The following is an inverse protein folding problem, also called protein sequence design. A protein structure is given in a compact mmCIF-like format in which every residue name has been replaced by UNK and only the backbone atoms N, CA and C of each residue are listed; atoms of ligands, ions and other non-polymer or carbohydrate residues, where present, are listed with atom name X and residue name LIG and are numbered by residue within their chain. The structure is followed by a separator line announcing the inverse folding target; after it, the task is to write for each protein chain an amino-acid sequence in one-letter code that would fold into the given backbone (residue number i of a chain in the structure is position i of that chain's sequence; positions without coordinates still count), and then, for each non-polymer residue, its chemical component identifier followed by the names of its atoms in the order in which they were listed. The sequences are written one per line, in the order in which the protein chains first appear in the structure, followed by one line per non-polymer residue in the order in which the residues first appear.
data_IF_052714874503
#
_entry.id   IF_052714874503
#
_cell.length_a   1.000
_cell.length_b   1.000
_cell.length_c   1.000
_cell.angle_alpha   90.00
_cell.angle_beta   90.00
_cell.angle_gamma   90.00
#
_symmetry.space_group_name_H-M   'P 1'
#
loop_
_entity.id
_entity.type
_entity.pdbx_description
1 polymer ?
#
# COMPACT_ATOMS: atom_id res chain seq x y z
N UNK A 1 3.10 20.77 20.95
CA UNK A 1 2.56 20.46 19.97
C UNK A 1 3.70 19.76 18.79
N UNK A 2 4.80 19.82 19.40
CA UNK A 2 6.11 18.95 18.96
C UNK A 2 5.42 17.22 18.72
N UNK A 3 4.61 16.73 18.90
CA UNK A 3 3.62 15.21 19.22
C UNK A 3 2.79 15.20 17.61
N UNK A 4 2.03 15.73 17.22
CA UNK A 4 1.13 15.73 16.29
C UNK A 4 2.01 15.65 14.60
N UNK A 5 3.14 16.75 14.55
CA UNK A 5 3.99 16.77 13.26
C UNK A 5 4.36 15.78 13.18
N UNK A 6 5.26 14.82 13.90
CA UNK A 6 5.67 13.40 14.08
C UNK A 6 5.07 12.50 13.87
N UNK A 7 3.57 12.18 14.11
CA UNK A 7 2.66 10.82 14.14
C UNK A 7 2.23 11.29 12.55
N UNK A 8 1.44 12.40 12.49
CA UNK A 8 1.21 12.55 10.87
C UNK A 8 2.63 12.19 9.63
N UNK A 9 3.81 12.26 9.81
CA UNK A 9 4.92 12.15 9.17
C UNK A 9 4.95 10.55 8.81
N UNK A 10 4.90 9.69 10.09
CA UNK A 10 5.10 8.45 10.14
C UNK A 10 3.79 8.10 9.02
N UNK A 11 3.07 8.18 9.58
CA UNK A 11 1.35 8.23 8.70
C UNK A 11 1.90 8.13 7.45
N UNK A 12 1.97 9.31 7.09
CA UNK A 12 2.20 9.45 5.17
C UNK A 12 3.50 8.45 4.66
N UNK A 13 4.18 8.41 5.57
CA UNK A 13 5.49 7.27 5.15
C UNK A 13 4.71 5.99 4.85
N UNK A 14 3.97 5.48 6.03
CA UNK A 14 3.17 4.06 5.96
C UNK A 14 2.06 3.97 4.97
N UNK A 15 1.79 5.12 4.30
CA UNK A 15 0.63 5.25 3.54
C UNK A 15 1.57 5.20 2.08
N UNK A 16 2.79 5.68 2.21
CA UNK A 16 3.56 5.62 0.67
C UNK A 16 3.90 4.60 0.44
N UNK A 17 4.55 3.71 1.46
CA UNK A 17 5.19 2.42 1.46
C UNK A 17 3.95 1.47 0.80
N UNK A 18 2.34 1.46 1.75
CA UNK A 18 1.48 0.43 1.17
C UNK A 18 1.24 0.50 -0.28
N UNK A 19 1.58 1.50 -0.70
CA UNK A 19 1.19 2.04 -2.13
C UNK A 19 2.17 1.61 -2.80
N UNK A 20 3.16 1.90 -2.55
CA UNK A 20 4.65 1.22 -3.54
C UNK A 20 4.38 -0.57 -3.24
N UNK A 21 4.32 -1.10 -2.66
CA UNK A 21 4.03 -2.54 -2.26
C UNK A 21 3.00 -2.97 -3.11
N UNK A 22 1.53 -2.70 -3.09
CA UNK A 22 1.21 -2.87 -4.18
C UNK A 22 1.10 -2.77 -5.46
N UNK A 23 1.63 -0.93 -5.91
CA UNK A 23 2.16 -1.33 -7.12
C UNK A 23 3.58 -2.23 -7.57
N UNK A 24 3.96 -2.63 -7.03
CA UNK A 24 5.42 -3.30 -6.96
C UNK A 24 4.62 -5.02 -7.27
N UNK A 25 3.62 -5.44 -6.43
CA UNK A 25 2.39 -6.57 -6.38
C UNK A 25 1.77 -6.29 -8.53
N UNK A 26 1.28 -5.34 -8.19
CA UNK A 26 0.43 -5.59 -10.18
C UNK A 26 1.58 -5.41 -10.87
N UNK A 27 3.03 -4.32 -10.95
CA UNK A 27 3.57 -4.53 -11.79
C UNK A 27 4.20 -5.90 -12.35
N UNK A 28 4.56 -6.91 -11.21
CA UNK A 28 5.45 -7.86 -11.20
C UNK A 28 4.15 -9.29 -11.76
N UNK A 29 2.44 -8.68 -11.78
CA UNK A 29 1.95 -9.72 -12.27
C UNK A 29 1.61 -9.51 -14.01
N UNK A 30 1.96 -8.21 -14.51
CA UNK A 30 2.14 -7.75 -15.70
C UNK A 30 3.46 -6.77 -16.07
N UNK A 31 4.10 -7.37 -15.85
CA UNK A 31 6.02 -7.33 -15.96
C UNK A 31 6.47 -6.19 -16.66
N UNK A 32 5.34 -6.49 -18.31
CA UNK A 32 5.69 -5.27 -19.37
C UNK A 32 5.26 -4.12 -19.60
N UNK A 33 4.43 -3.68 -18.70
CA UNK A 33 3.24 -2.52 -18.62
C UNK A 33 4.06 -1.71 -17.61
N UNK A 34 3.68 -0.50 -18.07
CA UNK A 34 3.86 0.76 -17.90
C UNK A 34 2.67 2.00 -17.18
N UNK A 35 2.01 1.53 -17.61
CA UNK A 35 0.60 1.37 -16.81
C UNK A 35 -0.48 0.36 -16.19
N UNK A 36 -1.15 0.98 -15.14
CA UNK A 36 -1.70 0.40 -14.17
C UNK A 36 -2.73 1.15 -14.03
N UNK A 37 -3.99 0.69 -13.74
CA UNK A 37 -5.46 1.20 -12.69
C UNK A 37 -5.50 0.11 -11.79
N UNK A 38 -5.75 0.67 -10.57
CA UNK A 38 -6.03 0.75 -9.56
C UNK A 38 -7.24 1.14 -9.35
N UNK A 39 -8.42 0.71 -9.27
CA UNK A 39 -9.72 0.84 -8.30
C UNK A 39 -9.69 1.19 -7.03
N UNK A 40 -10.37 2.24 -6.74
CA UNK A 40 -10.18 2.75 -5.20
C UNK A 40 -10.70 1.61 -4.50
N UNK A 41 -11.81 0.53 -4.23
CA UNK A 41 -11.83 -0.47 -3.47
C UNK A 41 -10.85 -1.24 -3.42
N UNK A 42 -10.17 -1.33 -4.11
CA UNK A 42 -8.10 -2.28 -3.80
C UNK A 42 -7.64 -1.39 -2.91
N UNK A 43 -7.13 0.08 -2.85
CA UNK A 43 -6.82 0.97 -1.96
C UNK A 43 -7.31 1.17 -0.98
N UNK A 44 -8.48 0.77 -0.61
CA UNK A 44 -9.25 1.14 0.93
C UNK A 44 -8.90 -0.73 1.20
N UNK A 45 -8.89 -1.44 0.35
CA UNK A 45 -8.90 -2.83 1.23
C UNK A 45 -7.47 -3.14 1.87
N UNK A 46 -6.26 -2.23 1.18
CA UNK A 46 -4.68 -1.91 1.87
C UNK A 46 -4.67 -1.07 2.82
N UNK A 47 -5.92 -0.49 3.47
CA UNK A 47 -5.80 0.68 4.13
C UNK A 47 -5.88 1.77 3.70
N UNK A 48 -5.52 2.27 2.52
CA UNK A 48 -5.44 3.24 1.71
C UNK A 48 -6.74 3.89 1.35
N UNK A 49 -7.55 5.14 2.13
CA UNK A 49 -8.50 6.10 1.51
C UNK A 49 -8.67 7.01 1.08
N UNK A 50 -9.34 7.24 0.37
CA UNK A 50 -9.17 8.66 -0.22
C UNK A 50 -8.66 9.61 -0.13
N UNK A 51 -8.38 10.02 1.27
CA UNK A 51 -7.59 11.57 2.27
C UNK A 51 -6.38 10.52 2.18
N UNK A 52 -5.68 9.34 2.64
CA UNK A 52 -4.21 8.42 2.39
C UNK A 52 -3.96 8.47 1.02
N UNK A 53 -4.87 8.45 0.17
CA UNK A 53 -4.88 8.73 -1.41
C UNK A 53 -4.17 9.65 -1.73
N UNK A 54 -4.89 11.13 -1.66
CA UNK A 54 -4.26 12.31 -1.58
C UNK A 54 -3.29 12.28 -1.02
N UNK A 55 -2.86 12.37 0.30
CA UNK A 55 -1.68 12.13 0.75
C UNK A 55 -0.38 12.05 0.17
N UNK A 56 -0.54 10.79 -0.44
CA UNK A 56 0.45 10.05 -1.09
C UNK A 56 0.80 10.75 -2.59
N UNK A 57 -0.35 10.94 -3.37
CA UNK A 57 -0.16 11.49 -4.64
C UNK A 57 0.38 12.96 -4.32
N UNK A 58 0.17 13.91 -2.94
CA UNK A 58 0.76 14.91 -2.83
C UNK A 58 2.25 14.80 -2.68
N UNK A 59 2.28 13.61 -1.91
CA UNK A 59 3.93 13.71 -1.54
C UNK A 59 4.76 12.59 -2.87
N UNK A 60 4.33 12.28 -3.12
CA UNK A 60 4.77 11.43 -4.89
C UNK A 60 4.89 12.68 -5.39
N UNK A 61 3.58 13.18 -5.67
CA UNK A 61 4.00 14.30 -6.77
C UNK A 61 4.65 15.82 -6.92
N UNK A 62 4.62 16.13 -5.38
CA UNK A 62 5.64 16.91 -5.21
C UNK A 62 7.07 17.29 -5.50
N UNK A 63 7.56 15.23 -6.15
CA UNK A 63 8.88 15.56 -6.43
C UNK A 63 9.31 15.93 -7.91
N UNK A 64 7.97 16.03 -8.59
CA UNK A 64 8.39 16.11 -10.05
C UNK A 64 8.69 17.73 -10.20
N UNK A 65 8.63 18.54 -9.20
CA UNK A 65 9.06 19.97 -9.26
C UNK A 65 10.74 20.16 -8.82
N UNK A 66 11.50 19.20 -8.33
CA UNK A 66 13.21 18.79 -8.30
C UNK A 66 14.01 18.58 -9.01
N UNK A 67 13.28 18.15 -10.25
CA UNK A 67 13.91 17.53 -11.84
C UNK A 67 14.62 17.98 -12.39
N UNK A 68 15.27 19.51 -12.49
CA UNK A 68 16.15 19.72 -12.88
C UNK A 68 17.67 20.05 -12.71
N UNK A 69 18.22 19.11 -11.71
CA UNK A 69 19.22 18.26 -11.28
C UNK A 69 19.50 17.35 -10.47
N UNK A 70 19.85 15.96 -10.60
CA UNK A 70 20.37 14.99 -10.41
C UNK A 70 19.42 14.11 -9.50
N UNK A 71 19.56 12.92 -10.40
CA UNK A 71 19.39 11.33 -9.64
C UNK A 71 17.65 11.07 -10.18
N UNK A 72 17.06 10.19 -10.63
CA UNK A 72 15.70 10.25 -10.40
C UNK A 72 15.46 9.12 -9.60
N UNK A 73 14.79 9.76 -8.47
CA UNK A 73 14.19 8.77 -7.54
C UNK A 73 12.70 8.06 -8.13
N UNK A 74 11.84 7.57 -7.70
CA UNK A 74 10.78 6.77 -8.00
C UNK A 74 9.33 7.72 -7.97
N UNK A 75 9.27 7.87 -9.30
CA UNK A 75 8.03 8.86 -9.19
C UNK A 75 7.22 8.07 -10.38
N UNK A 76 6.05 7.12 -10.24
CA UNK A 76 4.75 7.07 -10.57
C UNK A 76 4.23 8.74 -10.97
N UNK A 77 3.20 8.64 -12.13
CA UNK A 77 2.66 9.56 -12.38
C UNK A 77 1.06 9.15 -12.04
N UNK A 78 0.32 9.98 -11.28
CA UNK A 78 -1.00 9.54 -10.51
C UNK A 78 -1.89 10.33 -11.29
N UNK A 79 -3.02 9.73 -11.74
CA UNK A 79 -4.18 10.96 -11.90
C UNK A 79 -5.30 9.63 -11.37
N UNK A 80 -5.63 10.42 -10.70
CA UNK A 80 -7.51 10.18 -9.81
C UNK A 80 -8.72 10.67 -10.17
N UNK A 81 -9.53 10.09 -10.52
CA UNK A 81 -10.41 10.47 -11.03
C UNK A 81 -11.94 10.58 -10.02
N UNK A 82 -11.33 9.78 -9.16
CA UNK A 82 -12.38 9.46 -7.88
C UNK A 82 -12.95 8.35 -7.57
N UNK A 83 -12.65 7.52 -8.75
CA UNK A 83 -13.01 6.19 -8.71
C UNK A 83 -11.72 5.15 -8.80
N UNK A 84 -10.76 5.25 -9.49
CA UNK A 84 -9.69 4.86 -10.31
C UNK A 84 -8.97 5.57 -10.08
N UNK A 85 -7.45 5.01 -10.15
CA UNK A 85 -6.09 5.51 -10.17
C UNK A 85 -5.06 5.06 -11.12
N UNK A 86 -5.27 5.60 -12.02
CA UNK A 86 -4.44 5.74 -13.03
C UNK A 86 -2.77 5.89 -12.69
N UNK A 87 -1.99 4.77 -12.89
CA UNK A 87 -0.39 4.74 -12.77
C UNK A 87 0.61 4.57 -13.64
N UNK A 88 1.22 6.09 -14.23
CA UNK A 88 2.17 5.50 -15.37
C UNK A 88 3.28 5.69 -14.14
N UNK A 89 3.96 4.34 -15.01
CA UNK A 89 5.87 3.94 -14.16
C UNK A 89 7.17 4.35 -15.17
N UNK A 90 7.82 4.83 -14.65
CA UNK A 90 8.91 5.24 -15.59
C UNK A 90 9.81 3.84 -15.53
N UNK A 91 11.37 3.49 -16.66
CA UNK A 91 11.91 2.49 -16.62
C UNK A 91 12.57 2.02 -15.34
N UNK A 92 13.18 3.05 -14.64
CA UNK A 92 13.83 3.53 -13.64
C UNK A 92 13.01 3.13 -12.03
N UNK A 93 11.49 3.62 -12.39
CA UNK A 93 10.63 3.01 -11.29
C UNK A 93 10.66 1.71 -11.63
N UNK A 94 10.26 1.05 -12.38
CA UNK A 94 10.59 -0.94 -12.80
C UNK A 94 11.69 -1.56 -12.29
N UNK A 95 12.84 -0.55 -12.38
CA UNK A 95 13.74 -1.00 -11.16
C UNK A 95 13.81 -0.78 -10.09
N UNK A 96 13.10 -0.29 -9.58
CA UNK A 96 13.06 0.03 -7.71
C UNK A 96 12.00 -1.19 -7.63
N UNK A 97 10.50 -1.44 -8.16
CA UNK A 97 9.72 -1.83 -7.89
C UNK A 97 10.48 -3.31 -8.23
N UNK A 98 11.06 -3.28 -8.75
CA UNK A 98 11.71 -4.93 -9.10
C UNK A 98 12.70 -5.51 -7.67
N UNK A 99 13.27 -4.79 -7.23
CA UNK A 99 13.82 -4.24 -5.47
C UNK A 99 13.22 -4.76 -4.78
N UNK A 100 12.42 -3.84 -4.48
CA UNK A 100 11.14 -3.57 -3.41
C UNK A 100 10.64 -5.06 -3.26
N UNK A 101 10.07 -5.82 -4.49
CA UNK A 101 9.38 -7.24 -4.96
C UNK A 101 10.37 -7.86 -4.07
N UNK A 102 11.54 -8.08 -4.76
CA UNK A 102 12.47 -9.09 -4.27
C UNK A 102 12.87 -8.96 -2.82
N UNK A 103 13.73 -7.90 -2.51
CA UNK A 103 13.85 -7.40 -0.83
C UNK A 103 12.75 -7.66 0.37
N UNK A 104 11.59 -7.82 -0.45
CA UNK A 104 10.19 -7.64 0.42
C UNK A 104 8.94 -9.04 0.16
N UNK A 105 9.76 -9.94 -0.80
CA UNK A 105 9.31 -11.15 -1.18
C UNK A 105 7.96 -11.75 0.25
N UNK A 106 9.16 -11.81 1.43
CA UNK A 106 8.41 -12.76 2.36
C UNK A 106 7.35 -11.48 3.44
N UNK A 107 7.76 -10.60 3.32
CA UNK A 107 6.85 -9.23 4.21
C UNK A 107 5.24 -8.98 3.15
N UNK A 108 6.00 -8.89 1.83
CA UNK A 108 4.06 -8.34 1.17
C UNK A 108 3.59 -9.66 1.51
N UNK A 109 3.97 -11.02 0.95
CA UNK A 109 3.17 -12.40 0.67
C UNK A 109 3.05 -12.61 2.00
N UNK A 110 3.20 -12.00 3.16
CA UNK A 110 2.67 -12.40 4.46
C UNK A 110 1.70 -11.63 4.60
N UNK A 111 1.58 -10.30 4.62
CA UNK A 111 0.60 -9.53 5.31
C UNK A 111 -0.42 -9.75 4.08
N UNK A 112 0.03 -10.11 2.65
CA UNK A 112 -2.01 -10.30 1.98
C UNK A 112 -2.28 -11.94 2.78
N UNK A 113 -1.20 -13.07 3.16
CA UNK A 113 -1.61 -14.22 3.37
C UNK A 113 -2.52 -13.55 4.98
N UNK A 114 -1.71 -12.77 5.79
CA UNK A 114 -2.63 -12.85 7.08
C UNK A 114 -3.61 -12.26 6.84
N UNK A 115 -3.88 -10.94 6.11
CA UNK A 115 -5.26 -10.05 6.00
C UNK A 115 -6.37 -11.54 5.29
N UNK A 116 -6.36 -12.16 4.22
CA UNK A 116 -6.57 -12.85 3.94
C UNK A 116 -7.11 -13.90 4.74
N UNK A 117 -6.53 -14.84 5.27
CA UNK A 117 -6.44 -15.62 6.50
C UNK A 117 -7.72 -14.82 7.86
N UNK A 118 -7.02 -13.90 7.64
CA UNK A 118 -8.17 -12.75 9.16
C UNK A 118 -9.62 -12.78 8.36
N UNK A 119 -9.53 -12.59 7.02
CA UNK A 119 -10.45 -12.47 6.14
C UNK A 119 -11.67 -13.83 6.42
N UNK A 120 -11.04 -14.35 6.13
CA UNK A 120 -11.70 -15.78 5.62
C UNK A 120 -11.92 -16.34 7.06
N UNK A 121 -11.16 -16.16 8.04
CA UNK A 121 -11.51 -17.07 9.66
C UNK A 121 -12.98 -16.10 10.37
N UNK A 122 -12.80 -14.85 9.93
CA UNK A 122 -13.61 -14.72 10.50
C UNK A 122 -15.44 -14.69 9.57
N UNK A 123 -15.03 -14.20 8.35
CA UNK A 123 -16.41 -14.96 7.34
C UNK A 123 -16.77 -15.82 7.05
N UNK A 124 -15.52 -17.10 7.11
CA UNK A 124 -16.53 -18.57 6.58
C UNK A 124 -16.24 -19.16 7.67
N UNK A 125 -15.37 -18.67 8.93
CA UNK A 125 -15.40 -19.91 10.14
C UNK A 125 -16.09 -19.16 11.12
N UNK A 126 -15.96 -17.60 11.17
CA UNK A 126 -17.13 -16.65 12.39
C UNK A 126 -16.68 -17.26 13.32
N UNK A 127 -14.90 -16.46 13.35
CA UNK A 127 -14.04 -16.23 14.17
C UNK A 127 -13.71 -15.05 14.60
N UNK A 128 -14.32 -14.32 15.79
CA UNK A 128 -14.15 -12.96 16.16
C UNK A 128 -13.02 -12.62 17.12
N UNK A 129 -12.75 -13.24 18.00
CA UNK A 129 -11.74 -12.92 19.29
C UNK A 129 -10.48 -12.70 17.95
N UNK A 130 -10.46 -11.65 18.81
CA UNK A 130 -8.93 -10.82 18.06
C UNK A 130 -7.66 -11.25 18.40
N UNK A 131 -7.54 -12.02 19.33
CA UNK A 131 -6.67 -12.59 20.02
C UNK A 131 -6.00 -14.24 19.55
N UNK A 132 -7.01 -14.52 19.45
CA UNK A 132 -7.19 -16.07 18.74
C UNK A 132 -7.03 -16.07 16.85
N UNK A 133 -7.22 -14.58 16.16
CA UNK A 133 -7.18 -14.20 15.28
C UNK A 133 -6.07 -13.93 14.41
N UNK A 134 -5.46 -13.07 15.64
CA UNK A 134 -3.54 -12.92 16.07
C UNK A 134 -2.91 -14.47 15.74
N UNK A 135 -3.11 -15.27 16.75
CA UNK A 135 -2.66 -16.25 17.00
C UNK A 135 -2.46 -17.02 15.34
N UNK A 136 -3.91 -17.34 15.40
CA UNK A 136 -4.09 -18.13 13.66
C UNK A 136 -3.67 -17.66 12.44
N UNK A 137 -3.30 -16.22 12.09
CA UNK A 137 -2.77 -15.82 11.45
C UNK A 137 -1.48 -15.35 11.05
N UNK A 138 -1.14 -15.92 12.03
CA UNK A 138 0.59 -15.56 12.75
C UNK A 138 1.08 -14.21 12.49
N UNK A 139 0.11 -13.15 13.27
CA UNK A 139 0.38 -11.81 13.11
C UNK A 139 0.08 -11.24 14.44
N UNK A 140 0.17 -9.32 14.73
CA UNK A 140 0.00 -9.01 16.32
C UNK A 140 -1.89 -8.62 16.16
N UNK A 141 -1.80 -8.21 16.98
CA UNK A 141 -3.35 -8.01 17.92
C UNK A 141 -3.72 -6.71 17.13
N UNK A 142 -3.12 -5.56 16.78
CA UNK A 142 -3.13 -4.18 16.24
C UNK A 142 -3.43 -4.46 14.87
N UNK A 143 -2.62 -5.42 14.14
CA UNK A 143 -2.60 -5.81 12.39
C UNK A 143 -4.22 -6.08 12.52
N UNK A 144 -4.82 -7.39 13.24
CA UNK A 144 -5.87 -8.00 13.16
C UNK A 144 -7.35 -7.03 13.42
N UNK A 145 -6.66 -6.14 14.24
CA UNK A 145 -7.61 -4.53 15.00
C UNK A 145 -7.81 -3.79 13.67
N UNK A 146 -6.96 -3.53 12.75
CA UNK A 146 -6.83 -2.92 11.22
C UNK A 146 -7.86 -3.53 10.58
N UNK A 147 -7.50 -4.88 10.33
CA UNK A 147 -8.30 -5.44 9.39
C UNK A 147 -9.49 -5.91 9.84
N UNK A 148 -9.95 -5.69 11.32
CA UNK A 148 -11.15 -5.95 11.60
C UNK A 148 -12.12 -5.07 11.50
N UNK A 149 -11.41 -3.92 11.73
CA UNK A 149 -12.55 -2.40 11.60
C UNK A 149 -12.65 -1.90 10.18
N UNK A 150 -11.48 -2.16 9.06
CA UNK A 150 -12.23 -1.95 7.50
C UNK A 150 -13.11 -3.45 7.14
N UNK A 151 -14.11 -4.23 8.03
CA UNK A 151 -14.49 -5.01 7.67
C UNK A 151 -16.20 -4.45 8.30
N UNK A 152 -15.90 -3.67 9.52
CA UNK A 152 -17.93 -2.91 9.74
C UNK A 152 -18.02 -1.76 8.67
#
# INVERSE_FOLDING_TARGET
MMQQSTNNEKKIQENVKVFQLLLAKKWSQNFDSYDFEIIIDELQKIGLDVEGLHEVIETLGQIYYLEDNKKEPFYPRLAFDGEKLEVTISYYTKKFLYTLERENMVEVGKAVQVHDTVINLIRNHNINDVELLAKMALTDVENVKRIKNNLN
#
